data_IF_851668927822
#
_entry.id   IF_851668927822
#
_cell.length_a   1.000
_cell.length_b   1.000
_cell.length_c   1.000
_cell.angle_alpha   90.00
_cell.angle_beta   90.00
_cell.angle_gamma   90.00
#
_symmetry.space_group_name_H-M   'P 1'
#
loop_
_entity.id
_entity.type
_entity.pdbx_description
1 polymer ?
#
# COMPACT_ATOMS: atom_id res chain seq x y z
N UNK A 1 14.10 -23.08 -28.45
CA UNK A 1 12.82 -22.24 -28.35
C UNK A 1 12.24 -22.22 -27.23
N UNK A 2 12.74 -21.79 -25.93
CA UNK A 2 11.99 -22.15 -24.55
C UNK A 2 10.65 -21.26 -24.64
N UNK A 3 9.87 -22.15 -24.30
CA UNK A 3 8.17 -21.47 -23.85
C UNK A 3 7.95 -21.60 -22.45
N UNK A 4 8.53 -20.29 -21.87
CA UNK A 4 8.39 -19.99 -20.47
C UNK A 4 6.98 -19.99 -20.32
N UNK A 5 6.13 -20.65 -19.54
CA UNK A 5 4.58 -20.49 -19.29
C UNK A 5 4.48 -19.86 -17.60
N UNK A 6 4.14 -18.45 -17.34
CA UNK A 6 3.47 -17.70 -15.92
C UNK A 6 2.59 -18.37 -15.85
N UNK A 7 2.26 -19.36 -15.03
CA UNK A 7 0.72 -19.32 -14.42
C UNK A 7 0.51 -18.30 -13.07
N UNK A 8 0.07 -17.52 -13.16
CA UNK A 8 -0.83 -16.23 -12.40
C UNK A 8 -1.77 -17.28 -11.50
N UNK A 9 -1.69 -18.23 -11.07
CA UNK A 9 -2.49 -18.88 -9.77
C UNK A 9 -1.73 -19.86 -9.16
N UNK A 10 -2.05 -20.00 -8.09
CA UNK A 10 -1.74 -20.87 -6.80
C UNK A 10 -2.27 -22.33 -6.90
N UNK A 11 -0.97 -23.13 -7.40
CA UNK A 11 -1.63 -24.72 -7.17
C UNK A 11 -1.89 -25.04 -5.35
N UNK A 12 -2.28 -24.86 -5.17
CA UNK A 12 -2.87 -25.01 -3.38
C UNK A 12 -3.13 -26.83 -3.40
N UNK A 13 -1.61 -26.66 -2.80
CA UNK A 13 -1.44 -28.33 -2.62
C UNK A 13 -2.62 -28.49 -0.89
N UNK A 14 -3.60 -28.48 -1.26
CA UNK A 14 -4.23 -28.74 0.04
C UNK A 14 -3.82 -30.37 1.05
N UNK A 15 -2.70 -29.77 2.08
CA UNK A 15 -2.11 -30.48 2.71
C UNK A 15 -3.06 -30.58 4.13
N UNK A 16 -3.01 -32.26 4.11
CA UNK A 16 -3.93 -32.87 5.00
C UNK A 16 -3.95 -32.30 6.18
N UNK A 17 -4.86 -32.54 6.96
CA UNK A 17 -5.40 -32.82 8.39
C UNK A 17 -4.45 -32.55 9.41
N UNK A 18 -5.16 -31.70 10.00
CA UNK A 18 -4.67 -31.56 11.72
C UNK A 18 -5.39 -32.39 11.96
N UNK A 19 -5.02 -33.50 12.68
CA UNK A 19 -5.79 -34.26 13.81
C UNK A 19 -5.49 -34.03 14.87
N UNK A 20 -6.93 -33.43 15.28
CA UNK A 20 -7.10 -33.51 17.29
C UNK A 20 -7.57 -32.24 17.82
N UNK A 21 -7.73 -30.47 16.89
CA UNK A 21 -8.23 -29.53 17.10
C UNK A 21 -9.49 -29.07 15.96
N UNK A 22 -10.43 -28.57 16.55
CA UNK A 22 -11.29 -28.17 15.87
C UNK A 22 -10.64 -26.90 15.58
N UNK A 23 -10.36 -26.33 14.38
CA UNK A 23 -9.66 -25.31 13.60
C UNK A 23 -11.21 -24.11 13.89
N UNK A 24 -10.58 -22.88 14.65
CA UNK A 24 -11.56 -22.19 15.20
C UNK A 24 -12.39 -21.24 14.50
N UNK A 25 -13.99 -21.36 14.56
CA UNK A 25 -14.80 -20.88 13.47
C UNK A 25 -14.36 -19.62 12.47
N UNK A 26 -13.33 -18.77 13.12
CA UNK A 26 -13.02 -17.76 12.45
C UNK A 26 -11.62 -17.96 10.94
N UNK A 27 -11.52 -19.01 11.33
CA UNK A 27 -9.96 -19.67 10.64
C UNK A 27 -10.79 -20.74 9.52
N UNK A 28 -11.92 -21.01 9.96
CA UNK A 28 -11.94 -22.28 9.08
C UNK A 28 -12.12 -22.35 7.37
N UNK A 29 -11.86 -21.50 7.04
CA UNK A 29 -11.91 -20.87 5.45
C UNK A 29 -11.09 -20.21 5.09
N UNK A 30 -10.34 -19.85 6.14
CA UNK A 30 -8.81 -18.47 5.38
C UNK A 30 -8.02 -20.02 4.58
N UNK A 31 -7.09 -19.42 4.17
CA UNK A 31 -6.45 -20.33 3.38
C UNK A 31 -5.32 -19.15 3.35
N UNK A 32 -4.01 -19.49 4.31
CA UNK A 32 -3.00 -18.31 3.75
C UNK A 32 -2.48 -18.42 2.23
N UNK A 33 -2.74 -17.80 1.23
CA UNK A 33 -1.65 -17.82 0.37
C UNK A 33 -0.26 -17.96 0.48
N UNK A 34 0.30 -17.11 1.49
CA UNK A 34 1.45 -17.17 2.05
C UNK A 34 1.57 -16.96 3.37
N UNK A 35 2.68 -17.68 4.13
CA UNK A 35 2.77 -17.95 5.51
C UNK A 35 3.34 -16.26 5.66
N UNK A 36 2.52 -15.79 7.06
CA UNK A 36 3.03 -14.87 7.82
C UNK A 36 3.98 -14.78 8.43
N UNK A 37 4.15 -15.85 8.81
CA UNK A 37 5.94 -15.91 9.67
C UNK A 37 7.28 -15.67 8.46
N UNK A 38 6.91 -16.04 7.26
CA UNK A 38 8.13 -15.49 6.54
C UNK A 38 8.42 -13.76 5.99
N UNK A 39 7.70 -13.15 6.82
CA UNK A 39 7.73 -11.85 6.83
C UNK A 39 9.13 -11.37 7.73
N UNK A 40 9.50 -10.30 7.17
CA UNK A 40 10.53 -9.77 8.60
C UNK A 40 9.90 -9.31 9.67
N UNK A 41 8.87 -8.92 9.73
CA UNK A 41 7.99 -8.43 11.07
C UNK A 41 7.02 -9.27 11.32
N UNK A 42 7.04 -10.28 11.52
CA UNK A 42 5.82 -11.33 11.64
C UNK A 42 5.64 -11.57 13.21
N UNK A 43 4.72 -11.45 13.74
CA UNK A 43 4.09 -11.49 15.31
C UNK A 43 3.05 -12.43 15.56
N UNK A 44 2.85 -13.19 16.50
CA UNK A 44 2.21 -13.96 17.40
C UNK A 44 1.07 -13.46 18.25
N UNK A 45 -0.16 -13.20 17.89
CA UNK A 45 -0.92 -12.94 18.59
C UNK A 45 -2.06 -13.72 19.19
N UNK A 46 -2.50 -13.50 20.59
CA UNK A 46 -3.46 -13.99 21.25
C UNK A 46 -5.27 -13.94 20.64
N UNK A 47 -5.66 -14.64 19.79
CA UNK A 47 -7.06 -14.60 19.38
C UNK A 47 -8.05 -14.62 20.42
N UNK A 48 -9.51 -13.94 20.50
CA UNK A 48 -10.50 -13.82 21.23
C UNK A 48 -11.59 -13.91 20.46
N UNK A 49 -12.23 -14.60 21.13
CA UNK A 49 -14.10 -14.17 20.26
C UNK A 49 -14.25 -12.95 20.51
N UNK A 50 -14.88 -12.45 19.73
CA UNK A 50 -15.75 -10.73 19.85
C UNK A 50 -16.65 -10.82 20.56
N UNK A 51 -17.25 -11.84 21.06
CA UNK A 51 -18.79 -12.02 21.75
C UNK A 51 -18.96 -12.90 23.21
N UNK A 52 -17.35 -13.43 23.50
CA UNK A 52 -17.41 -14.04 24.57
C UNK A 52 -15.98 -13.75 25.31
N UNK A 53 -15.41 -13.85 26.44
CA UNK A 53 -14.60 -13.52 26.74
C UNK A 53 -13.55 -14.65 26.85
N UNK A 54 -13.53 -15.79 25.79
CA UNK A 54 -12.98 -16.72 25.16
C UNK A 54 -11.79 -16.90 24.34
N UNK A 55 -10.40 -17.19 24.86
CA UNK A 55 -9.60 -17.58 24.05
C UNK A 55 -9.84 -18.64 22.62
N UNK A 56 -9.44 -18.32 21.82
CA UNK A 56 -9.33 -18.86 20.56
C UNK A 56 -8.02 -19.48 20.05
N UNK A 57 -7.14 -19.47 20.45
CA UNK A 57 -5.71 -19.59 20.48
C UNK A 57 -4.75 -18.78 20.13
N UNK A 58 -3.93 -19.24 19.00
CA UNK A 58 -2.81 -18.15 18.77
C UNK A 58 -2.55 -17.92 16.70
N UNK A 59 -2.55 -16.70 16.45
CA UNK A 59 -2.39 -16.88 15.19
C UNK A 59 -1.34 -15.96 14.96
N UNK A 60 -0.79 -15.88 13.83
CA UNK A 60 0.57 -15.08 13.13
C UNK A 60 0.20 -13.91 12.01
N UNK A 61 0.65 -12.94 12.23
CA UNK A 61 0.28 -11.77 11.16
C UNK A 61 1.37 -11.04 10.81
N UNK A 62 1.41 -10.59 9.99
CA UNK A 62 2.42 -9.92 9.30
C UNK A 62 2.11 -8.59 9.35
N UNK A 63 3.26 -7.42 10.33
CA UNK A 63 3.01 -6.12 10.74
C UNK A 63 3.90 -5.55 9.94
N UNK A 64 2.94 -4.57 9.25
CA UNK A 64 3.03 -3.07 8.65
C UNK A 64 3.65 -1.82 9.34
N UNK A 65 4.89 -1.21 9.24
CA UNK A 65 4.78 0.21 9.91
C UNK A 65 4.71 0.83 8.90
N UNK A 66 5.84 2.27 9.15
CA UNK A 66 5.71 3.55 8.13
C UNK A 66 6.36 3.57 7.45
N UNK A 67 7.68 2.54 7.07
CA UNK A 67 8.22 1.85 6.33
C UNK A 67 7.38 1.71 5.08
N UNK A 68 6.57 0.84 4.92
CA UNK A 68 6.07 0.02 4.03
C UNK A 68 4.57 0.98 3.53
N UNK A 69 4.87 2.22 3.87
CA UNK A 69 4.18 3.50 3.98
C UNK A 69 2.87 3.57 4.45
N UNK A 70 2.38 4.99 4.97
CA UNK A 70 1.40 4.87 5.72
C UNK A 70 1.73 6.02 7.11
N UNK A 71 1.19 6.88 7.58
CA UNK A 71 1.72 7.91 8.67
C UNK A 71 0.72 7.35 10.11
N UNK A 72 0.94 7.92 11.10
CA UNK A 72 0.25 7.63 12.32
C UNK A 72 -1.11 7.07 12.23
N UNK A 73 -1.88 8.07 10.78
CA UNK A 73 -3.19 8.26 11.09
C UNK A 73 -3.60 7.73 10.00
N UNK A 74 -2.75 7.88 8.90
CA UNK A 74 -3.78 7.27 7.44
C UNK A 74 -2.80 6.27 6.79
N UNK A 75 -3.23 5.33 6.23
CA UNK A 75 -2.94 3.97 5.74
C UNK A 75 -4.39 4.02 4.14
N UNK A 76 -4.05 3.84 3.28
CA UNK A 76 -4.66 4.02 1.75
C UNK A 76 -4.25 2.60 1.09
N UNK A 77 -5.41 1.59 1.21
CA UNK A 77 -4.42 0.56 0.83
C UNK A 77 -5.71 -0.19 -0.26
N UNK A 78 -4.68 -0.73 -1.29
CA UNK A 78 -4.98 -0.87 -2.72
C UNK A 78 -4.68 -1.83 -2.95
N UNK A 79 -5.10 -2.90 -4.02
CA UNK A 79 -4.38 -3.99 -4.23
C UNK A 79 -4.67 -4.16 -6.43
N UNK A 80 -3.54 -4.19 -6.95
CA UNK A 80 -3.61 -4.61 -8.40
C UNK A 80 -4.50 -6.47 -8.71
N UNK A 81 -5.20 -6.26 -9.78
CA UNK A 81 -5.56 -7.12 -10.43
C UNK A 81 -4.15 -8.15 -10.38
N UNK A 82 -2.79 -8.03 -10.40
CA UNK A 82 -1.78 -8.76 -10.21
C UNK A 82 -1.00 -9.20 -9.12
N UNK A 83 -1.58 -8.89 -8.13
CA UNK A 83 -1.70 -8.91 -6.67
C UNK A 83 -0.52 -8.06 -6.15
N UNK A 84 -0.16 -7.23 -6.10
CA UNK A 84 0.40 -6.16 -5.64
C UNK A 84 -0.31 -5.55 -4.57
N UNK A 85 0.29 -5.19 -3.32
CA UNK A 85 -0.15 -4.53 -2.14
C UNK A 85 -0.07 -2.98 -2.43
N UNK A 86 -0.59 -2.15 -2.56
CA UNK A 86 -0.50 -0.83 -2.38
C UNK A 86 -0.65 0.19 -1.22
N UNK A 87 -0.26 0.93 -0.99
CA UNK A 87 -0.10 1.82 0.45
C UNK A 87 -0.06 3.38 -0.04
N UNK A 88 -0.78 4.63 0.27
CA UNK A 88 -0.68 5.95 0.25
C UNK A 88 -1.15 6.69 1.52
N UNK A 89 -0.82 6.47 2.06
CA UNK A 89 -1.30 6.75 3.85
C UNK A 89 0.24 7.80 4.77
N UNK A 90 1.04 7.68 3.19
CA UNK A 90 2.42 7.92 3.85
C UNK A 90 2.85 9.55 3.27
N UNK A 91 4.51 10.05 2.66
CA UNK A 91 4.72 10.86 2.45
C UNK A 91 4.44 10.54 0.69
N UNK A 92 4.72 9.34 0.29
CA UNK A 92 4.38 8.78 -0.85
C UNK A 92 4.11 7.44 -1.42
N UNK A 93 3.09 7.55 -2.90
CA UNK A 93 3.11 6.09 -2.77
C UNK A 93 4.01 4.79 -2.69
N UNK A 94 3.76 3.87 -2.20
CA UNK A 94 4.22 2.80 -1.78
C UNK A 94 4.04 1.54 -1.92
N UNK A 95 4.37 0.10 -2.55
CA UNK A 95 4.06 -0.79 -3.03
C UNK A 95 5.07 -1.75 -2.98
N UNK A 96 3.85 -3.09 -2.82
CA UNK A 96 5.04 -4.20 -2.28
C UNK A 96 4.52 -5.67 -3.76
N UNK A 97 5.42 -6.08 -4.85
CA UNK A 97 4.90 -6.89 -5.71
C UNK A 97 4.95 -8.15 -5.93
N UNK A 98 5.35 -8.70 -4.15
CA UNK A 98 5.73 -9.85 -3.71
C UNK A 98 4.80 -10.35 -2.31
N UNK A 99 4.01 -9.80 -2.71
CA UNK A 99 2.69 -9.81 -1.01
C UNK A 99 3.34 -9.19 0.00
N UNK A 100 4.11 -8.56 0.52
CA UNK A 100 4.54 -7.15 1.34
C UNK A 100 5.94 -7.96 2.11
N UNK A 101 6.73 -8.48 1.20
CA UNK A 101 8.10 -9.32 1.70
C UNK A 101 9.24 -8.00 1.44
N UNK A 102 8.95 -7.32 0.18
CA UNK A 102 9.86 -6.25 -0.01
C UNK A 102 8.60 -4.84 -0.54
N UNK A 103 9.01 -3.68 -0.13
CA UNK A 103 8.12 -2.51 -0.42
C UNK A 103 9.45 -1.77 -1.56
N UNK A 104 8.47 -1.22 -2.32
CA UNK A 104 9.29 0.04 -3.09
C UNK A 104 8.48 1.44 -2.59
N UNK A 105 8.76 2.41 -2.58
CA UNK A 105 8.29 3.82 -2.41
C UNK A 105 9.00 4.69 -3.65
N UNK A 106 7.91 5.40 -4.16
CA UNK A 106 8.00 6.21 -5.38
C UNK A 106 8.69 7.56 -4.70
N UNK A 107 9.81 8.57 -5.05
CA UNK A 107 10.17 9.64 -4.80
C UNK A 107 9.75 10.41 -5.97
N UNK A 108 9.62 11.59 -6.18
CA UNK A 108 9.07 12.48 -7.14
C UNK A 108 10.43 13.47 -7.31
N UNK A 109 11.18 13.39 -8.75
CA UNK A 109 12.40 14.31 -8.86
C UNK A 109 11.94 15.71 -8.48
N UNK A 110 13.10 16.89 -8.18
CA UNK A 110 12.77 18.13 -8.05
C UNK A 110 12.38 18.90 -9.23
N UNK A 111 12.62 17.98 -10.17
CA UNK A 111 11.01 19.20 -11.26
C UNK A 111 10.20 18.21 -11.85
N UNK A 112 8.73 18.98 -11.85
CA UNK A 112 7.62 17.47 -12.56
C UNK A 112 8.02 17.94 -14.11
N UNK A 113 7.40 16.83 -14.22
CA UNK A 113 7.04 16.22 -16.03
C UNK A 113 6.84 17.53 -17.14
N UNK A 114 7.19 16.83 -17.90
CA UNK A 114 6.78 18.10 -19.41
C UNK A 114 5.51 18.03 -19.53
N UNK A 115 4.67 19.03 -19.84
CA UNK A 115 3.33 18.59 -19.26
C UNK A 115 2.52 19.16 -18.86
N UNK A 116 2.98 19.14 -17.66
CA UNK A 116 2.06 19.76 -16.17
C UNK A 116 1.88 20.90 -16.38
N UNK A 117 0.47 21.16 -15.52
CA UNK A 117 -0.11 22.32 -15.98
C UNK A 117 0.72 23.52 -15.11
N UNK A 118 1.00 23.76 -14.15
CA UNK A 118 1.96 24.36 -13.13
C UNK A 118 3.47 23.69 -12.83
N UNK A 119 4.57 24.62 -13.05
CA UNK A 119 5.57 24.09 -13.14
C UNK A 119 5.98 24.33 -11.36
N UNK A 120 6.07 23.25 -10.59
CA UNK A 120 6.73 23.63 -9.47
C UNK A 120 7.69 22.87 -8.92
N UNK A 121 9.19 23.64 -8.69
CA UNK A 121 9.88 22.52 -8.08
C UNK A 121 9.82 21.96 -6.41
N UNK A 122 10.44 20.82 -6.79
CA UNK A 122 9.84 20.45 -4.70
C UNK A 122 11.26 20.13 -4.24
N UNK A 123 11.42 19.59 -2.53
CA UNK A 123 12.79 19.37 -1.86
C UNK A 123 12.28 17.69 -1.99
N UNK A 124 12.53 16.52 -2.46
CA UNK A 124 12.39 15.12 -2.55
C UNK A 124 12.57 14.70 -0.62
N UNK A 125 11.33 14.35 -0.41
CA UNK A 125 11.79 13.76 0.89
C UNK A 125 11.64 15.00 2.41
N UNK A 126 10.95 16.34 1.68
CA UNK A 126 10.88 17.35 2.38
C UNK A 126 9.32 18.17 2.41
N UNK A 127 8.24 16.93 1.83
CA UNK A 127 7.39 17.46 1.19
C UNK A 127 6.04 17.49 2.86
N UNK A 128 6.60 16.78 3.72
CA UNK A 128 5.85 16.43 4.82
C UNK A 128 4.95 15.01 5.04
N UNK A 129 4.26 14.82 5.94
CA UNK A 129 3.28 13.93 6.36
C UNK A 129 1.98 14.06 5.05
N UNK A 130 1.86 13.02 4.41
CA UNK A 130 1.52 13.33 3.35
C UNK A 130 0.14 12.40 3.89
N UNK A 131 -1.22 12.65 3.10
CA UNK A 131 -1.97 11.81 3.02
C UNK A 131 -2.34 11.69 1.39
N UNK A 132 -3.18 10.47 1.17
CA UNK A 132 -3.04 10.15 0.00
C UNK A 132 -4.25 8.99 -0.76
N UNK A 133 -4.74 8.75 -1.69
CA UNK A 133 -5.08 7.72 -1.85
C UNK A 133 -4.22 6.98 -3.50
N UNK A 134 -4.44 5.87 -3.60
CA UNK A 134 -3.79 4.87 -5.49
C UNK A 134 -4.96 3.98 -5.31
N UNK A 135 -5.32 3.89 -6.76
CA UNK A 135 -5.39 2.93 -7.23
C UNK A 135 -5.14 2.78 -8.87
N UNK A 136 -5.26 1.50 -9.17
CA UNK A 136 -5.24 0.68 -10.33
C UNK A 136 -6.47 1.15 -11.58
N UNK A 137 -6.03 1.71 -12.47
CA UNK A 137 -6.31 2.05 -14.10
C UNK A 137 -6.86 0.63 -14.61
N UNK A 138 -8.18 0.78 -15.29
CA UNK A 138 -8.06 -0.35 -16.40
C UNK A 138 -7.25 -1.34 -17.43
N UNK A 139 -6.57 0.03 -17.76
CA UNK A 139 -5.32 -0.27 -18.92
C UNK A 139 -4.17 -0.89 -17.71
N UNK A 140 -3.89 -0.51 -16.25
CA UNK A 140 -3.00 -1.42 -15.34
C UNK A 140 -1.56 -0.48 -15.15
N UNK A 141 -2.28 1.25 -15.31
CA UNK A 141 -1.79 2.20 -14.46
C UNK A 141 -2.43 2.42 -13.21
N UNK A 142 -1.09 2.96 -12.23
CA UNK A 142 -1.51 3.75 -11.17
C UNK A 142 -1.65 4.92 -11.08
N UNK A 143 -2.97 5.46 -10.76
CA UNK A 143 -3.14 7.19 -10.30
C UNK A 143 -3.14 7.25 -8.70
N UNK A 144 -2.49 8.08 -8.32
CA UNK A 144 -2.57 8.71 -7.34
C UNK A 144 -2.11 9.86 -6.62
N UNK A 145 -3.21 10.47 -5.84
CA UNK A 145 -3.70 11.60 -5.58
C UNK A 145 -3.18 11.99 -3.97
N UNK A 146 -2.08 12.64 -3.54
CA UNK A 146 -0.93 12.88 -2.30
C UNK A 146 -1.55 15.00 -1.96
N UNK A 147 -1.96 15.14 -0.64
CA UNK A 147 -1.98 15.88 -0.06
C UNK A 147 -1.02 15.74 0.74
N UNK A 148 -0.36 17.50 1.08
CA UNK A 148 0.52 17.96 1.83
C UNK A 148 0.40 18.63 2.76
N UNK A 149 -0.69 18.80 3.90
CA UNK A 149 -1.14 19.84 4.72
C UNK A 149 0.05 20.84 5.33
N UNK A 150 0.99 20.25 5.72
CA UNK A 150 1.69 20.62 6.32
C UNK A 150 2.70 21.51 5.66
N UNK A 151 3.36 22.97 6.58
CA UNK A 151 4.63 23.79 5.92
C UNK A 151 5.67 22.94 6.18
N UNK A 152 6.55 22.80 5.27
CA UNK A 152 7.66 22.58 4.33
C UNK A 152 8.94 23.08 3.64
N UNK A 153 9.63 22.42 3.31
CA UNK A 153 10.68 22.73 2.30
C UNK A 153 10.04 23.01 1.12
N UNK A 154 9.21 22.59 0.60
CA UNK A 154 8.27 22.31 -0.91
C UNK A 154 7.31 23.02 -0.56
N UNK A 155 6.93 23.77 0.37
CA UNK A 155 5.97 24.74 0.79
C UNK A 155 5.21 24.56 1.29
N UNK A 156 3.42 25.00 1.65
CA UNK A 156 2.49 24.17 2.64
C UNK A 156 1.11 23.98 1.99
N UNK A 157 0.46 23.40 2.40
CA UNK A 157 -0.67 22.84 2.00
C UNK A 157 -0.55 22.58 0.05
N UNK A 158 0.04 21.25 -0.10
CA UNK A 158 0.58 21.08 -1.61
C UNK A 158 -0.11 19.74 -1.63
N UNK A 159 -0.86 19.93 -3.05
CA UNK A 159 -0.90 18.51 -3.96
C UNK A 159 -0.47 17.95 -5.15
N UNK A 160 -0.61 17.35 -4.80
CA UNK A 160 0.17 16.85 -5.99
C UNK A 160 -0.47 15.06 -6.65
N UNK A 161 -0.58 15.05 -8.03
CA UNK A 161 -1.03 13.88 -9.03
C UNK A 161 0.18 13.26 -9.15
N UNK A 162 0.22 11.61 -8.42
CA UNK A 162 1.41 11.08 -9.22
C UNK A 162 0.84 9.52 -10.12
N UNK A 163 1.76 9.29 -11.41
CA UNK A 163 1.07 8.19 -12.47
C UNK A 163 2.25 7.20 -12.35
N UNK A 164 2.10 6.28 -12.66
CA UNK A 164 2.76 4.91 -12.62
C UNK A 164 2.03 4.35 -14.41
N UNK A 165 2.87 5.13 -14.94
CA UNK A 165 2.53 3.97 -16.56
C UNK A 165 2.59 3.09 -16.08
N UNK A 166 1.94 1.77 -16.59
CA UNK A 166 2.06 0.41 -17.04
C UNK A 166 2.73 0.08 -17.90
N UNK A 167 2.97 1.15 -19.31
CA UNK A 167 3.86 0.18 -20.40
C UNK A 167 5.21 0.64 -20.39
N UNK A 168 5.51 2.17 -19.86
CA UNK A 168 6.69 2.19 -19.93
C UNK A 168 7.19 1.93 -18.25
N UNK A 169 6.20 1.44 -17.20
CA UNK A 169 6.98 0.96 -15.86
C UNK A 169 7.66 2.13 -14.92
N UNK A 170 7.46 3.40 -15.41
CA UNK A 170 7.50 4.73 -15.09
C UNK A 170 6.53 5.62 -14.20
N UNK A 171 7.15 6.04 -13.21
CA UNK A 171 6.56 6.68 -12.23
C UNK A 171 6.72 8.41 -12.61
N UNK A 172 5.57 9.30 -12.70
CA UNK A 172 5.87 10.69 -13.06
C UNK A 172 4.95 11.19 -12.55
N UNK A 173 5.15 12.52 -12.01
CA UNK A 173 4.20 13.57 -11.21
C UNK A 173 4.04 15.18 -11.76
N UNK A 174 2.86 15.77 -11.62
CA UNK A 174 2.86 17.01 -11.34
C UNK A 174 2.32 17.76 -10.18
N UNK A 175 2.27 18.75 -9.47
CA UNK A 175 1.92 19.66 -9.00
C UNK A 175 0.41 20.12 -9.54
N UNK A 176 -0.32 19.68 -8.80
CA UNK A 176 -2.04 20.32 -8.98
C UNK A 176 -2.68 21.31 -7.81
N UNK A 177 -2.22 22.48 -8.84
CA UNK A 177 -2.73 23.56 -7.76
C UNK A 177 -3.86 23.15 -6.74
N UNK A 178 -4.15 23.57 -5.43
CA UNK A 178 -5.88 23.57 -4.95
C UNK A 178 -5.88 24.74 -5.16
N UNK A 179 -7.21 25.39 -6.48
CA UNK A 179 -8.00 26.23 -6.35
C UNK A 179 -8.37 27.13 -5.52
N UNK A 180 -8.83 26.12 -4.41
CA UNK A 180 -9.29 26.97 -3.34
C UNK A 180 -9.23 26.27 -1.93
N UNK A 181 -8.78 26.19 -1.09
CA UNK A 181 -8.90 25.74 0.10
C UNK A 181 -9.99 25.04 0.69
N UNK A 182 -10.25 23.53 0.63
CA UNK A 182 -11.37 22.89 0.77
C UNK A 182 -11.21 22.58 2.27
N UNK A 183 -12.58 22.72 3.02
CA UNK A 183 -12.05 22.12 4.50
C UNK A 183 -12.29 20.78 4.81
N UNK A 184 -11.38 19.93 4.88
CA UNK A 184 -11.03 18.19 5.00
C UNK A 184 -12.09 17.83 6.73
N UNK A 185 -11.49 18.44 7.28
CA UNK A 185 -13.12 18.59 8.68
C UNK A 185 -11.97 19.37 9.99
N UNK A 186 -12.87 19.02 11.08
CA UNK A 186 -12.66 20.04 12.57
C UNK A 186 -11.75 18.56 13.35
N UNK A 187 -10.83 18.64 13.34
CA UNK A 187 -10.03 18.50 15.04
C UNK A 187 -10.92 18.86 15.87
#
# INVERSE_FOLDING_TARGET
>A
MVITVSFAGCISSGNQSSSGNSIPEWDKYMIYVDDPMGHEDARMFDVGSPFSNQSWGNSSWAVFGNEEGGNCCEHYLAATKEGWILNFGGEYPTWSEDRGHTWQEYRPSVFSQIGCREPKPTVPGQEGLGEGSIVQATNGDLISMGWFPYPSSSGADQFYAFLYDAEDEEWSWCFNRTPEPFYDRSW
#
